data_IF_085556614533
#
_entry.id   IF_085556614533
#
_cell.length_a   1.000
_cell.length_b   1.000
_cell.length_c   1.000
_cell.angle_alpha   90.00
_cell.angle_beta   90.00
_cell.angle_gamma   90.00
#
_symmetry.space_group_name_H-M   'P 1'
#
loop_
_entity.id
_entity.type
_entity.pdbx_description
1 polymer ?
#
# COMPACT_ATOMS: atom_id res chain seq x y z
N UNK A 1 -18.56 13.99 -33.08
CA UNK A 1 -19.68 14.75 -32.00
C UNK A 1 -19.65 13.29 -31.06
N UNK A 2 -18.72 13.15 -30.25
CA UNK A 2 -18.91 11.89 -29.06
C UNK A 2 -20.23 11.80 -28.27
N UNK A 3 -20.72 10.53 -28.25
CA UNK A 3 -21.82 10.31 -27.66
C UNK A 3 -21.63 10.75 -26.06
N UNK A 4 -22.82 11.59 -25.69
CA UNK A 4 -22.49 11.78 -24.07
C UNK A 4 -22.91 10.49 -22.95
N UNK A 5 -23.83 9.32 -23.71
CA UNK A 5 -23.42 8.34 -23.19
C UNK A 5 -22.28 7.22 -23.50
N UNK A 6 -20.76 7.65 -23.68
CA UNK A 6 -20.11 6.93 -23.85
C UNK A 6 -18.92 6.80 -22.80
N UNK A 7 -19.60 5.83 -22.35
CA UNK A 7 -18.82 5.51 -20.74
C UNK A 7 -17.93 4.31 -20.94
N UNK A 8 -17.54 4.03 -22.56
CA UNK A 8 -16.61 3.28 -22.64
C UNK A 8 -15.50 3.74 -22.31
N UNK A 9 -15.20 4.80 -22.28
CA UNK A 9 -13.58 5.46 -21.59
C UNK A 9 -13.38 4.97 -20.35
N UNK A 10 -14.09 4.67 -19.20
CA UNK A 10 -14.18 4.70 -18.15
C UNK A 10 -14.17 3.40 -17.33
N UNK A 11 -12.71 3.39 -17.06
CA UNK A 11 -11.98 2.09 -16.78
C UNK A 11 -12.51 1.00 -15.49
N UNK A 12 -13.39 1.69 -14.72
CA UNK A 12 -13.93 1.10 -13.19
C UNK A 12 -15.22 0.56 -13.30
N UNK A 13 -15.81 1.13 -14.32
CA UNK A 13 -17.31 1.27 -14.07
C UNK A 13 -17.43 -0.06 -13.59
N UNK A 14 -17.23 -0.99 -13.94
CA UNK A 14 -17.96 -2.62 -13.64
C UNK A 14 -17.53 -2.81 -11.71
N UNK A 15 -16.63 -2.37 -11.37
CA UNK A 15 -16.11 -2.36 -9.78
C UNK A 15 -17.18 -2.77 -9.08
N UNK A 16 -17.27 -3.17 -7.90
CA UNK A 16 -18.03 -2.88 -6.94
C UNK A 16 -17.98 -1.69 -5.83
N UNK A 17 -18.75 -1.64 -5.37
CA UNK A 17 -18.72 -0.34 -4.45
C UNK A 17 -17.44 -0.29 -3.11
N UNK A 18 -17.31 -1.66 -2.98
CA UNK A 18 -15.95 -2.31 -1.96
C UNK A 18 -14.51 -2.08 -2.72
N UNK A 19 -15.10 -3.11 -3.93
CA UNK A 19 -13.44 -2.55 -4.65
C UNK A 19 -12.94 -1.26 -4.91
N UNK A 20 -13.78 -0.39 -5.52
CA UNK A 20 -13.64 0.87 -5.48
C UNK A 20 -13.33 1.65 -4.29
N UNK A 21 -14.17 1.75 -3.19
CA UNK A 21 -13.41 1.68 -2.29
C UNK A 21 -11.65 1.29 -1.61
N UNK A 22 -11.68 0.58 -1.77
CA UNK A 22 -10.30 -0.32 -1.62
C UNK A 22 -9.36 0.55 -2.52
N UNK A 23 -9.92 0.32 -3.87
CA UNK A 23 -8.95 1.13 -4.71
C UNK A 23 -8.57 2.58 -4.56
N UNK A 24 -9.73 3.20 -3.97
CA UNK A 24 -9.71 4.83 -4.02
C UNK A 24 -8.87 4.86 -2.74
N UNK A 25 -8.71 4.03 -1.88
CA UNK A 25 -7.67 3.89 -0.72
C UNK A 25 -6.87 3.97 -0.94
N UNK A 26 -6.43 2.64 -1.44
CA UNK A 26 -4.73 2.02 -1.49
C UNK A 26 -4.31 3.37 -1.93
N UNK A 27 -4.87 3.55 -3.54
CA UNK A 27 -4.21 4.83 -4.46
C UNK A 27 -4.10 5.97 -3.53
N UNK A 28 -4.78 6.49 -2.47
CA UNK A 28 -4.74 7.75 -1.94
C UNK A 28 -3.81 7.38 -0.79
N UNK A 29 -3.19 6.02 -0.12
CA UNK A 29 -1.99 6.10 0.21
C UNK A 29 -0.43 5.90 -0.56
N UNK A 30 -0.71 5.57 -1.61
CA UNK A 30 0.65 5.39 -2.63
C UNK A 30 0.57 6.48 -3.08
N UNK A 31 0.00 7.74 -3.52
CA UNK A 31 0.19 8.69 -3.94
C UNK A 31 1.06 9.96 -3.00
N UNK A 32 0.55 9.50 -1.82
CA UNK A 32 0.72 10.42 -0.03
C UNK A 32 2.97 10.21 -0.62
N UNK A 33 2.67 8.73 -0.66
CA UNK A 33 3.79 8.25 -0.42
C UNK A 33 4.95 8.50 -1.80
N UNK A 34 4.78 8.95 -2.61
CA UNK A 34 4.96 8.71 -3.75
C UNK A 34 5.42 10.47 -4.03
N UNK A 35 3.94 10.87 -3.16
CA UNK A 35 4.31 12.68 -3.08
C UNK A 35 5.83 13.20 -2.50
N UNK A 36 5.37 12.61 -1.18
CA UNK A 36 6.98 12.58 -0.31
C UNK A 36 8.54 12.58 -0.90
N UNK A 37 8.15 10.81 -1.45
CA UNK A 37 9.67 10.68 -2.28
C UNK A 37 9.61 11.33 -3.55
N UNK A 38 8.80 12.17 -4.02
CA UNK A 38 9.26 12.74 -5.79
C UNK A 38 10.22 14.03 -5.06
N UNK A 39 9.76 14.83 -3.78
CA UNK A 39 10.70 15.84 -3.29
C UNK A 39 11.86 15.61 -1.97
N UNK A 40 11.73 14.29 -1.84
CA UNK A 40 13.05 14.17 -1.01
C UNK A 40 14.12 13.73 -1.86
N UNK A 41 13.57 12.77 -3.63
CA UNK A 41 14.85 12.83 -4.35
C UNK A 41 15.06 13.22 -5.50
N UNK A 42 13.96 14.55 -5.47
CA UNK A 42 13.84 15.71 -6.82
C UNK A 42 13.47 14.77 -7.88
N UNK A 43 12.82 14.19 -7.45
CA UNK A 43 11.96 13.10 -9.20
C UNK A 43 11.17 13.30 -10.02
N UNK A 44 11.40 14.14 -10.75
CA UNK A 44 9.99 13.89 -12.00
C UNK A 44 8.88 12.63 -12.44
N UNK A 45 9.95 11.95 -12.59
CA UNK A 45 9.07 10.25 -12.77
C UNK A 45 7.96 10.39 -11.91
N UNK A 46 8.73 10.54 -10.40
CA UNK A 46 7.61 9.84 -9.46
C UNK A 46 6.48 11.07 -9.31
N UNK A 47 6.67 12.33 -9.31
CA UNK A 47 6.04 13.27 -9.95
C UNK A 47 5.26 12.83 -10.72
N UNK A 48 5.43 12.85 -11.94
CA UNK A 48 4.66 12.48 -13.04
C UNK A 48 3.37 11.29 -12.67
N UNK A 49 4.28 9.78 -11.63
CA UNK A 49 2.99 9.05 -11.81
C UNK A 49 1.92 9.52 -10.19
N UNK A 50 2.26 10.70 -9.54
CA UNK A 50 1.75 10.79 -8.48
C UNK A 50 0.31 11.65 -9.18
N UNK A 51 0.83 12.74 -10.49
CA UNK A 51 -0.44 13.11 -11.48
C UNK A 51 -1.44 11.92 -12.40
N UNK A 52 -0.44 10.69 -12.59
CA UNK A 52 -1.41 9.97 -13.30
C UNK A 52 -2.03 9.08 -12.07
N UNK A 53 -1.76 9.11 -10.86
CA UNK A 53 -2.54 8.40 -9.61
C UNK A 53 -4.01 8.75 -9.30
N UNK A 54 -3.53 10.26 -9.97
CA UNK A 54 -4.37 11.45 -9.43
C UNK A 54 -5.59 11.41 -10.66
N UNK A 55 -5.26 11.04 -11.69
CA UNK A 55 -5.92 11.35 -13.02
C UNK A 55 -7.14 9.68 -13.02
N UNK A 56 -6.29 8.76 -12.68
CA UNK A 56 -6.92 7.67 -11.52
C UNK A 56 -7.74 7.67 -11.01
N UNK A 57 -7.94 8.20 -9.66
CA UNK A 57 -8.59 8.67 -8.61
C UNK A 57 -9.89 9.64 -9.02
N UNK A 58 -9.63 10.15 -10.01
CA UNK A 58 -11.25 11.11 -10.79
C UNK A 58 -12.01 9.96 -11.24
N UNK A 59 -11.30 9.19 -12.26
CA UNK A 59 -11.98 7.96 -12.89
C UNK A 59 -12.67 6.95 -11.29
N UNK A 60 -12.07 6.79 -10.37
CA UNK A 60 -12.38 5.79 -9.16
C UNK A 60 -13.58 6.75 -8.70
N UNK A 61 -13.32 7.84 -8.71
CA UNK A 61 -14.49 8.95 -8.11
C UNK A 61 -15.80 9.02 -8.46
N UNK A 62 -15.54 9.15 -10.30
CA UNK A 62 -16.66 9.01 -11.25
C UNK A 62 -17.74 7.55 -10.92
N UNK A 63 -16.82 6.63 -11.14
CA UNK A 63 -17.00 4.88 -10.82
C UNK A 63 -18.17 4.75 -9.56
N UNK A 64 -17.28 4.68 -8.46
CA UNK A 64 -18.32 4.85 -6.55
C UNK A 64 -19.42 5.59 -6.67
N UNK A 65 -19.80 6.95 -7.68
CA UNK A 65 -20.96 7.93 -7.34
C UNK A 65 -22.09 7.78 -8.39
N UNK A 66 -21.49 6.91 -9.83
CA UNK A 66 -22.52 6.26 -10.63
C UNK A 66 -23.01 4.89 -10.08
N UNK A 67 -22.27 4.26 -9.39
CA UNK A 67 -22.83 3.01 -8.80
C UNK A 67 -23.59 3.42 -7.28
N UNK A 68 -23.08 4.27 -6.88
CA UNK A 68 -24.56 4.56 -5.40
C UNK A 68 -25.58 5.27 -5.81
N UNK A 69 -25.67 6.20 -7.17
CA UNK A 69 -27.13 6.14 -7.80
C UNK A 69 -27.75 5.45 -8.17
N UNK A 70 -27.04 4.44 -9.21
CA UNK A 70 -27.92 3.23 -9.58
C UNK A 70 -28.71 2.45 -8.25
N UNK A 71 -27.91 2.41 -7.31
CA UNK A 71 -27.87 1.23 -6.35
C UNK A 71 -28.86 1.86 -5.28
N UNK A 72 -29.25 3.47 -5.25
CA UNK A 72 -30.00 3.89 -4.25
C UNK A 72 -31.53 3.58 -4.17
N UNK A 73 -32.16 2.78 -4.03
CA UNK A 73 -33.08 2.61 -4.44
C UNK A 73 -34.71 3.03 -2.88
N UNK A 74 -34.05 3.43 -1.96
CA UNK A 74 -34.99 3.71 -0.73
C UNK A 74 -34.00 4.96 -0.26
N UNK A 75 -35.03 6.28 0.98
CA UNK A 75 -34.35 6.56 1.67
C UNK A 75 -33.13 6.23 2.57
N UNK A 76 -33.27 4.96 2.53
CA UNK A 76 -32.01 4.21 3.78
C UNK A 76 -31.02 3.77 3.07
N UNK A 77 -30.65 3.15 1.55
CA UNK A 77 -29.93 3.23 0.92
C UNK A 77 -29.04 4.15 0.61
N UNK A 78 -29.89 5.54 0.33
CA UNK A 78 -29.57 6.72 -0.06
C UNK A 78 -28.11 7.65 1.68
N UNK A 79 -29.00 6.90 2.63
CA UNK A 79 -28.23 7.33 3.68
C UNK A 79 -27.11 6.51 4.17
N UNK A 80 -27.27 5.26 3.80
CA UNK A 80 -25.84 4.63 3.61
C UNK A 80 -24.45 4.60 2.88
N UNK A 81 -25.53 4.86 1.51
CA UNK A 81 -24.56 5.07 0.70
C UNK A 81 -23.66 6.66 0.36
N UNK A 82 -24.13 7.45 1.35
CA UNK A 82 -23.54 8.94 1.49
C UNK A 82 -22.76 9.26 2.42
N UNK A 83 -22.69 8.02 3.25
CA UNK A 83 -21.30 8.14 4.45
C UNK A 83 -20.24 7.13 3.62
N UNK A 84 -20.41 6.35 2.35
CA UNK A 84 -19.53 5.58 1.53
C UNK A 84 -18.96 6.71 0.65
N UNK A 85 -19.89 7.58 0.41
CA UNK A 85 -19.30 8.87 -0.95
C UNK A 85 -18.49 9.83 -0.12
N UNK A 86 -18.81 10.29 1.61
CA UNK A 86 -17.95 11.14 2.30
C UNK A 86 -16.21 10.57 2.03
N UNK A 87 -15.97 9.02 2.36
CA UNK A 87 -14.64 8.28 2.61
C UNK A 87 -14.70 8.43 1.43
N UNK A 88 -15.33 8.39 -0.08
CA UNK A 88 -14.44 8.54 -1.36
C UNK A 88 -14.28 9.88 -2.12
N UNK A 89 -14.83 10.72 -0.67
CA UNK A 89 -14.50 12.10 -1.30
C UNK A 89 -13.23 12.66 -0.41
N UNK A 90 -13.00 11.84 0.55
CA UNK A 90 -11.96 12.04 1.37
C UNK A 90 -10.47 11.82 1.30
N UNK A 91 -10.60 10.57 -0.13
CA UNK A 91 -9.76 9.89 -0.27
C UNK A 91 -8.96 10.74 -1.65
N UNK A 92 -10.03 11.18 -2.38
CA UNK A 92 -9.99 12.13 -3.44
C UNK A 92 -9.31 13.24 -3.37
N UNK A 93 -9.70 13.68 -1.81
CA UNK A 93 -9.30 15.28 -1.39
C UNK A 93 -7.56 14.77 -0.92
N UNK A 94 -7.61 14.05 -0.13
CA UNK A 94 -5.83 13.65 -0.25
C UNK A 94 -4.89 13.00 -1.17
N UNK A 95 -5.90 12.67 -2.42
CA UNK A 95 -5.22 12.67 -3.79
C UNK A 95 -4.51 14.21 -4.40
N UNK A 96 -5.64 14.88 -4.31
CA UNK A 96 -5.56 16.42 -4.86
C UNK A 96 -4.19 16.88 -3.70
N UNK A 97 -4.50 16.87 -2.89
CA UNK A 97 -3.22 17.37 -1.86
C UNK A 97 -2.05 17.00 -1.92
N UNK A 98 -1.74 15.91 -2.83
CA UNK A 98 -0.34 14.93 -2.62
C UNK A 98 0.02 15.60 -4.05
N UNK A 99 -0.97 15.97 -4.82
CA UNK A 99 -0.45 16.25 -6.09
C UNK A 99 -0.11 18.25 -6.01
N UNK A 100 -0.58 18.80 -5.03
CA UNK A 100 0.07 20.24 -4.55
C UNK A 100 1.01 19.47 -4.13
N UNK A 101 1.85 18.84 -3.14
CA UNK A 101 3.08 18.67 -2.82
C UNK A 101 4.15 18.72 -4.07
N UNK A 102 3.48 17.76 -4.96
CA UNK A 102 3.99 17.41 -6.02
C UNK A 102 4.32 18.84 -7.04
N UNK A 103 3.61 19.89 -6.78
CA UNK A 103 3.62 20.92 -7.77
C UNK A 103 4.68 21.91 -7.43
N UNK A 104 5.23 21.70 -5.99
CA UNK A 104 6.40 22.19 -5.41
C UNK A 104 7.94 22.00 -6.08
N UNK A 105 8.04 21.09 -7.15
CA UNK A 105 9.27 20.52 -7.31
C UNK A 105 9.48 21.75 -8.80
N UNK A 106 8.07 22.80 -8.99
CA UNK A 106 8.95 23.63 -10.01
C UNK A 106 9.94 24.66 -9.53
N UNK A 107 10.03 24.69 -8.00
CA UNK A 107 10.91 25.81 -7.35
C UNK A 107 12.02 24.55 -7.17
N UNK A 108 13.00 25.19 -7.67
CA UNK A 108 14.73 24.26 -7.77
C UNK A 108 15.02 24.40 -6.08
N UNK A 109 15.93 23.53 -5.70
CA UNK A 109 15.77 22.56 -4.19
C UNK A 109 16.31 23.86 -3.37
N UNK A 110 17.28 24.60 -4.09
CA UNK A 110 17.62 25.45 -3.17
C UNK A 110 16.65 26.58 -2.43
N UNK A 111 15.47 26.68 -3.29
CA UNK A 111 14.52 27.75 -2.74
C UNK A 111 13.37 26.98 -1.79
N UNK A 112 13.71 25.35 -1.74
CA UNK A 112 12.89 24.83 -0.57
C UNK A 112 13.52 24.02 0.59
N UNK A 113 14.30 24.77 1.26
CA UNK A 113 15.40 23.95 2.12
C UNK A 113 15.09 23.20 3.27
N UNK A 114 13.76 23.73 3.91
CA UNK A 114 13.19 22.97 4.92
C UNK A 114 12.42 21.84 4.65
N UNK A 115 12.15 21.76 3.28
CA UNK A 115 11.19 20.51 3.11
C UNK A 115 11.71 18.91 3.49
N UNK A 116 12.91 19.27 2.97
CA UNK A 116 13.53 17.42 3.05
C UNK A 116 14.19 16.92 4.49
N UNK A 117 13.93 18.61 5.44
CA UNK A 117 14.64 17.71 6.88
C UNK A 117 12.81 17.65 7.36
N UNK A 118 12.21 18.49 7.38
CA UNK A 118 10.91 18.45 7.67
C UNK A 118 10.05 16.62 7.33
N UNK A 119 10.08 16.58 5.95
CA UNK A 119 9.80 15.34 5.72
C UNK A 119 10.56 14.31 6.27
N UNK A 120 11.90 14.41 7.12
CA UNK A 120 12.45 13.71 7.68
C UNK A 120 12.10 13.59 9.49
N UNK A 121 11.70 14.46 9.77
CA UNK A 121 11.23 14.52 11.05
C UNK A 121 9.62 13.95 11.09
N UNK A 122 9.07 13.19 10.49
CA UNK A 122 7.60 11.95 10.53
C UNK A 122 8.25 10.83 10.88
N UNK A 123 7.33 9.86 12.04
CA UNK A 123 7.67 9.17 12.67
C UNK A 123 7.78 7.92 11.35
N UNK A 124 7.10 7.84 9.96
CA UNK A 124 7.45 6.96 9.55
C UNK A 124 8.33 7.85 8.09
N UNK A 125 9.51 7.34 7.68
CA UNK A 125 10.07 8.25 6.62
C UNK A 125 10.33 7.50 5.34
N UNK A 126 10.17 8.28 4.14
CA UNK A 126 10.35 7.41 3.21
C UNK A 126 12.04 7.04 3.13
N UNK A 127 12.63 6.04 2.68
CA UNK A 127 14.16 5.29 2.75
C UNK A 127 14.64 4.86 0.93
N UNK A 128 15.54 5.21 0.32
CA UNK A 128 15.79 4.38 -1.03
C UNK A 128 17.26 3.86 0.35
N UNK A 129 16.96 2.29 -0.93
CA UNK A 129 17.83 1.46 -0.48
C UNK A 129 18.29 0.73 -1.36
N UNK A 130 19.21 0.08 -1.69
CA UNK A 130 19.98 -0.50 -2.38
C UNK A 130 19.94 -2.21 -2.09
N UNK A 131 19.60 -2.98 -2.91
CA UNK A 131 20.13 -4.48 -2.79
C UNK A 131 21.10 -5.10 -3.08
N UNK A 132 22.02 -5.15 -1.89
CA UNK A 132 23.31 -6.17 -2.74
C UNK A 132 23.05 -7.30 -3.09
N UNK A 133 24.31 -7.33 -4.15
CA UNK A 133 24.31 -8.63 -4.81
C UNK A 133 24.32 -10.01 -3.63
N UNK A 134 24.60 -9.55 -2.74
CA UNK A 134 25.27 -11.01 -1.32
C UNK A 134 23.85 -10.82 -0.09
N UNK A 135 23.07 -9.90 -0.84
CA UNK A 135 21.50 -10.26 0.01
C UNK A 135 20.87 -11.17 -0.06
N UNK A 136 20.14 -11.98 0.71
CA UNK A 136 19.47 -13.43 0.91
C UNK A 136 18.36 -13.06 0.47
N UNK A 137 17.75 -11.77 0.11
CA UNK A 137 16.50 -11.45 -0.19
C UNK A 137 16.46 -11.62 -2.04
N UNK A 138 17.72 -11.54 -2.36
CA UNK A 138 17.95 -11.50 -3.56
C UNK A 138 17.03 -12.93 -4.63
N UNK A 139 16.36 -12.94 -5.35
CA UNK A 139 15.52 -14.03 -6.70
C UNK A 139 13.98 -14.05 -5.40
N UNK A 140 13.73 -13.47 -4.65
CA UNK A 140 12.37 -13.82 -3.72
C UNK A 140 11.01 -13.24 -4.08
N UNK A 141 10.28 -13.43 -4.25
CA UNK A 141 8.91 -11.91 -4.34
C UNK A 141 8.61 -11.31 -3.02
N UNK A 142 8.43 -9.97 -3.55
CA UNK A 142 7.80 -9.12 -2.20
C UNK A 142 6.81 -9.95 -1.57
N UNK A 143 5.92 -10.73 -1.60
CA UNK A 143 4.89 -11.70 -0.71
C UNK A 143 5.68 -13.04 0.40
N UNK A 144 6.44 -13.68 -0.93
CA UNK A 144 7.69 -14.26 0.13
C UNK A 144 8.28 -13.56 1.33
N UNK A 145 9.01 -12.54 1.42
CA UNK A 145 9.49 -11.88 2.04
C UNK A 145 8.74 -11.32 3.26
N UNK A 146 7.59 -10.81 2.98
CA UNK A 146 6.57 -10.48 3.82
C UNK A 146 7.09 -8.93 4.52
N UNK A 147 8.25 -8.16 3.87
CA UNK A 147 8.87 -7.31 4.27
C UNK A 147 7.87 -6.16 5.31
N UNK A 148 6.65 -5.65 5.15
CA UNK A 148 5.98 -5.42 5.67
C UNK A 148 5.86 -6.08 7.29
N UNK A 149 5.49 -7.16 7.41
CA UNK A 149 5.25 -7.59 8.63
C UNK A 149 6.61 -7.95 8.99
N UNK A 150 7.60 -8.28 8.46
CA UNK A 150 8.91 -8.84 9.40
C UNK A 150 10.01 -7.59 9.42
N UNK A 151 9.40 -6.12 9.61
CA UNK A 151 10.63 -5.22 9.42
C UNK A 151 9.79 -3.36 9.59
N UNK A 152 8.44 -3.76 9.64
CA UNK A 152 7.42 -2.32 9.49
C UNK A 152 7.98 -1.23 8.35
N UNK A 153 7.93 -2.42 7.11
CA UNK A 153 8.68 -1.25 6.19
C UNK A 153 7.48 -1.62 4.66
N UNK A 154 7.00 -1.10 4.05
CA UNK A 154 6.28 -0.96 3.14
C UNK A 154 7.40 -0.87 1.87
N UNK A 155 7.49 -1.45 0.94
CA UNK A 155 7.70 -1.18 -0.63
C UNK A 155 6.74 -0.17 -1.03
N UNK A 156 6.93 1.17 -1.79
CA UNK A 156 6.38 1.97 -2.19
C UNK A 156 6.83 1.96 -4.06
N UNK A 157 8.07 1.94 -3.93
CA UNK A 157 8.67 1.80 -5.55
C UNK A 157 10.21 0.77 -5.45
N UNK A 158 10.44 0.52 -6.78
CA UNK A 158 11.19 -0.15 -7.10
C UNK A 158 11.77 -0.06 -8.56
N UNK A 159 13.08 0.37 -8.31
CA UNK A 159 13.76 1.14 -9.66
C UNK A 159 14.77 0.26 -10.21
N UNK A 160 15.02 -0.82 -11.22
CA UNK A 160 15.79 -1.21 -11.78
C UNK A 160 16.28 -0.42 -13.44
N UNK A 161 17.33 -1.82 -13.89
CA UNK A 161 17.60 -1.11 -15.14
C UNK A 161 16.31 -0.88 -16.45
N UNK A 162 15.36 -1.33 -15.84
CA UNK A 162 14.18 -1.43 -16.89
C UNK A 162 13.45 0.13 -16.38
N UNK A 163 13.84 0.76 -15.21
CA UNK A 163 12.95 2.12 -15.01
C UNK A 163 12.67 1.77 -13.28
N UNK A 164 11.29 2.45 -13.53
CA UNK A 164 10.25 2.70 -12.00
C UNK A 164 9.51 1.63 -12.31
N UNK A 165 9.10 0.80 -10.97
CA UNK A 165 7.88 0.37 -10.89
C UNK A 165 7.39 0.43 -9.75
N UNK A 166 5.89 1.37 -9.87
CA UNK A 166 5.70 2.04 -8.51
C UNK A 166 4.14 0.75 -7.20
N UNK A 167 4.49 1.00 -6.37
CA UNK A 167 3.30 0.05 -5.87
C UNK A 167 3.63 -1.34 -6.27
N UNK A 168 4.60 -2.09 -6.19
CA UNK A 168 4.91 -3.12 -7.09
C UNK A 168 3.80 -4.44 -6.66
N UNK A 169 3.22 -4.90 -7.30
CA UNK A 169 2.64 -5.80 -7.16
C UNK A 169 3.17 -6.97 -6.01
N UNK A 170 2.89 -7.34 -5.52
CA UNK A 170 3.40 -8.83 -4.50
C UNK A 170 4.23 -10.23 -5.32
N UNK A 171 3.62 -10.76 -6.61
CA UNK A 171 4.30 -10.97 -7.01
C UNK A 171 5.87 -11.10 -7.74
N UNK A 172 6.02 -9.92 -7.48
CA UNK A 172 7.38 -8.84 -8.12
C UNK A 172 8.55 -9.83 -7.43
N UNK A 173 9.67 -10.03 -7.98
CA UNK A 173 10.90 -10.38 -7.59
C UNK A 173 11.90 -9.19 -7.62
N UNK A 174 12.50 -8.99 -6.16
CA UNK A 174 13.41 -8.54 -5.98
C UNK A 174 14.34 -8.76 -6.44
N UNK A 175 15.79 -8.23 -7.21
CA UNK A 175 16.99 -8.19 -7.84
C UNK A 175 17.99 -7.55 -7.22
N UNK A 176 19.41 -8.66 -7.44
CA UNK A 176 20.43 -7.99 -7.19
C UNK A 176 20.77 -6.29 -7.90
N UNK A 177 20.73 -5.40 -7.05
CA UNK A 177 21.30 -3.92 -7.35
C UNK A 177 19.96 -3.04 -7.68
N UNK A 178 18.60 -3.79 -7.59
CA UNK A 178 17.92 -3.26 -7.58
C UNK A 178 17.44 -2.09 -6.14
N UNK A 179 16.84 -0.58 -6.62
CA UNK A 179 16.96 -0.10 -5.62
C UNK A 179 15.32 0.37 -5.59
N UNK A 180 15.20 0.16 -4.04
CA UNK A 180 14.11 0.08 -3.34
C UNK A 180 13.80 1.12 -2.51
N UNK A 181 12.32 1.90 -2.75
CA UNK A 181 11.75 3.30 -1.99
C UNK A 181 10.81 2.01 -0.86
N UNK A 182 11.38 2.30 0.15
CA UNK A 182 10.26 2.02 1.62
C UNK A 182 9.63 3.38 2.26
N UNK A 183 8.59 3.16 2.92
CA UNK A 183 8.07 3.65 3.76
C UNK A 183 7.80 2.70 5.52
N UNK A 184 8.63 3.50 6.22
CA UNK A 184 8.52 2.62 7.48
C UNK A 184 9.08 3.69 8.60
N UNK A 185 9.19 3.05 9.56
CA UNK A 185 9.99 3.47 11.16
C UNK A 185 11.62 3.51 10.53
N UNK A 186 12.48 4.47 11.33
CA UNK A 186 14.07 4.11 11.40
C UNK A 186 14.12 2.93 11.48
N UNK A 187 14.13 2.16 12.42
CA UNK A 187 14.29 0.84 13.09
C UNK A 187 14.19 0.25 12.55
N UNK A 188 13.18 -0.15 11.34
CA UNK A 188 12.23 -1.00 10.34
C UNK A 188 13.45 -1.04 9.47
N UNK A 189 13.71 0.34 8.90
CA UNK A 189 14.38 0.57 7.66
C UNK A 189 15.98 0.45 7.45
N UNK A 190 16.21 0.43 9.24
CA UNK A 190 18.14 0.15 9.40
C UNK A 190 17.85 -1.31 9.71
N UNK A 191 17.15 -1.87 9.88
CA UNK A 191 16.91 -3.42 9.90
C UNK A 191 16.66 -3.94 8.30
N UNK A 192 16.02 -3.20 7.09
CA UNK A 192 15.90 -3.71 5.99
C UNK A 192 16.99 -3.27 5.54
N UNK A 193 17.89 -2.49 5.87
CA UNK A 193 18.97 -1.90 5.62
C UNK A 193 20.28 -3.17 5.09
N UNK A 194 19.71 -3.40 6.30
CA UNK A 194 21.05 -4.48 7.02
C UNK A 194 20.88 -5.62 6.55
N UNK A 195 18.94 -6.41 6.00
CA UNK A 195 19.35 -7.11 5.41
C UNK A 195 19.44 -7.16 3.64
N UNK A 196 19.02 -5.99 3.19
CA UNK A 196 19.68 -5.71 1.96
C UNK A 196 21.11 -5.81 1.56
N UNK A 197 22.05 -5.63 2.32
CA UNK A 197 23.13 -4.99 2.36
C UNK A 197 24.11 -6.61 2.59
N UNK A 198 23.11 -7.83 2.82
CA UNK A 198 23.34 -9.34 3.33
C UNK A 198 24.57 -9.01 4.36
N UNK A 199 24.17 -8.06 5.90
CA UNK A 199 24.82 -8.23 6.75
C UNK A 199 23.99 -8.77 7.49
N UNK A 200 22.51 -9.09 7.52
CA UNK A 200 21.50 -10.24 8.08
C UNK A 200 21.27 -11.27 7.13
N UNK A 201 21.16 -12.26 7.12
CA UNK A 201 20.42 -13.31 6.83
C UNK A 201 18.88 -12.99 6.87
N UNK A 202 17.88 -12.79 5.98
CA UNK A 202 16.28 -12.98 5.65
C UNK A 202 16.33 -14.55 5.91
N UNK A 203 15.34 -15.00 7.16
CA UNK A 203 15.48 -16.26 7.53
C UNK A 203 14.19 -16.23 6.95
N UNK A 204 13.45 -17.11 6.42
CA UNK A 204 12.35 -17.67 6.16
C UNK A 204 10.92 -18.10 7.28
N UNK A 205 10.33 -17.81 7.38
CA UNK A 205 9.49 -18.75 8.48
C UNK A 205 9.23 -20.17 7.93
N UNK A 206 9.88 -21.23 8.48
CA UNK A 206 9.10 -22.58 7.60
C UNK A 206 7.57 -22.66 7.91
N UNK A 207 6.97 -22.42 6.09
CA UNK A 207 5.49 -22.87 6.51
C UNK A 207 5.53 -24.70 7.19
N UNK A 208 4.84 -24.68 8.02
CA UNK A 208 4.50 -25.93 8.50
C UNK A 208 4.13 -26.75 7.32
N UNK A 209 4.49 -27.75 7.60
CA UNK A 209 4.34 -29.25 6.50
C UNK A 209 2.91 -29.57 6.96
N UNK A 210 2.11 -29.87 6.35
CA UNK A 210 0.99 -30.30 5.82
C UNK A 210 0.36 -31.66 7.50
N UNK A 211 1.42 -32.25 7.68
CA UNK A 211 1.30 -32.83 9.04
C UNK A 211 1.50 -32.09 10.59
N UNK A 212 2.28 -31.06 10.08
CA UNK A 212 2.33 -30.25 11.19
C UNK A 212 1.33 -29.61 11.61
N UNK A 213 0.54 -28.62 10.04
CA UNK A 213 -0.15 -27.83 10.27
C UNK A 213 -1.71 -28.67 11.06
N UNK A 214 -1.75 -30.16 10.62
CA UNK A 214 -2.99 -30.33 11.32
C UNK A 214 -2.68 -31.06 12.05
N UNK A 215 -1.08 -31.69 12.66
CA UNK A 215 -1.35 -31.85 14.32
C UNK A 215 -1.38 -30.43 15.47
N UNK A 216 -1.14 -29.01 14.25
CA UNK A 216 -1.63 -27.90 15.35
C UNK A 216 -2.98 -28.02 15.67
N UNK A 217 -3.39 -27.96 14.32
CA UNK A 217 -5.23 -27.76 13.74
C UNK A 217 -5.73 -28.92 15.22
N UNK A 218 -5.24 -29.92 15.28
CA UNK A 218 -5.69 -30.94 15.99
C UNK A 218 -5.79 -30.87 17.77
N UNK A 219 -4.38 -30.55 17.87
CA UNK A 219 -4.29 -29.80 19.38
C UNK A 219 -4.71 -28.31 19.71
N UNK A 220 -5.27 -27.64 18.69
CA UNK A 220 -5.86 -26.16 19.27
C UNK A 220 -7.95 -26.67 19.08
N UNK A 221 -7.86 -27.21 18.89
CA UNK A 221 -9.45 -28.42 18.64
C UNK A 221 -9.47 -29.03 19.95
N UNK A 222 -8.82 -29.80 20.46
CA UNK A 222 -8.28 -30.15 22.17
C UNK A 222 -8.59 -29.12 23.25
N UNK A 223 -8.02 -28.13 22.84
CA UNK A 223 -7.90 -27.06 23.74
C UNK A 223 -9.22 -26.15 23.50
N UNK A 224 -9.23 -25.97 22.70
CA UNK A 224 -10.94 -25.63 22.67
C UNK A 224 -11.92 -26.35 23.38
N UNK A 225 -12.15 -27.46 23.17
CA UNK A 225 -12.97 -28.61 23.55
C UNK A 225 -12.47 -28.49 25.19
N UNK A 226 -11.91 -28.52 25.79
CA UNK A 226 -11.15 -28.42 27.03
C UNK A 226 -11.34 -27.55 27.60
N UNK A 227 -11.08 -26.05 27.19
CA UNK A 227 -11.90 -24.64 27.65
C UNK A 227 -12.99 -24.83 28.03
N UNK A 228 -14.19 -25.19 26.98
CA UNK A 228 -15.29 -25.31 26.94
C UNK A 228 -16.07 -26.57 27.96
N UNK A 229 -15.54 -27.66 27.92
CA UNK A 229 -15.91 -28.02 29.36
C UNK A 229 -15.50 -27.64 30.61
N UNK A 230 -14.37 -26.89 30.91
CA UNK A 230 -13.83 -25.97 32.16
C UNK A 230 -15.12 -24.95 32.53
N UNK A 231 -15.67 -23.97 31.42
CA UNK A 231 -16.54 -23.43 31.51
C UNK A 231 -17.64 -24.04 31.81
N UNK A 232 -18.49 -25.06 31.35
CA UNK A 232 -19.46 -26.08 31.62
C UNK A 232 -19.06 -26.44 33.36
N UNK A 233 -18.14 -26.67 33.34
CA UNK A 233 -18.18 -27.09 34.76
C UNK A 233 -18.55 -25.76 36.15
N UNK A 234 -17.77 -24.52 35.73
CA UNK A 234 -18.12 -23.48 36.81
C UNK A 234 -19.47 -22.92 36.64
N UNK A 235 -20.25 -23.67 36.02
CA UNK A 235 -21.87 -23.04 35.65
C UNK A 235 -22.82 -23.96 37.02
N UNK A 236 -22.08 -25.30 37.47
CA UNK A 236 -22.77 -25.72 38.25
C UNK A 236 -22.62 -25.81 39.96
N UNK A 237 -21.42 -24.79 40.69
CA UNK A 237 -21.75 -24.68 42.10
C UNK A 237 -22.34 -23.01 42.43
#
# INVERSE_FOLDING_TARGET
MSDPDDISNLQHVDMSVRELLTEMKDTSEVIVDLAYASLMYNSDNMAQKVRDLEDDMDDLKFAIRYKALLSSRTKEDARQLSGLLEVASAADRISNAASDIVSLLRFPPEKRPLITDILLESDERIRMIRIKPESTMVGNTIERLAIEANTGCKIIAIKNRHGWTYDPEYDMKIRANDDIVVRGTDDGADLLTQYAAGRKEWVFEETPTEEQAEQEAEENEREEEQLSEELRGEEEE
#
